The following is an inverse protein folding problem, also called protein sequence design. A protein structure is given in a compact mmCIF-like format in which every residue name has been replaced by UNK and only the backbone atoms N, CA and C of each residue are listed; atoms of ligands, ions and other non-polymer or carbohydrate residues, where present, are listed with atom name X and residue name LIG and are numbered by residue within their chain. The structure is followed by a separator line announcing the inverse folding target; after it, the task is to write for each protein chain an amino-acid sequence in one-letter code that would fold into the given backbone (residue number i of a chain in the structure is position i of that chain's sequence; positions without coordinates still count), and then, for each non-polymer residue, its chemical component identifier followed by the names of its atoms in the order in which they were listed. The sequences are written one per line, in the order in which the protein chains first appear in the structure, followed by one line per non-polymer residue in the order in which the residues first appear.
data_IF_382645769542
#
_entry.id   IF_382645769542
#
_cell.length_a   1.000
_cell.length_b   1.000
_cell.length_c   1.000
_cell.angle_alpha   90.00
_cell.angle_beta   90.00
_cell.angle_gamma   90.00
#
_symmetry.space_group_name_H-M   'P 1'
#
loop_
_entity.id
_entity.type
_entity.pdbx_description
1 polymer ?
#
# COMPACT_ATOMS: atom_id res chain seq x y z
N UNK A 1 1.61 -3.48 -8.28
CA UNK A 1 1.45 -1.98 -7.99
C UNK A 1 2.67 -1.28 -6.98
N UNK A 2 3.76 -1.28 -6.83
CA UNK A 2 4.79 -0.65 -6.53
C UNK A 2 5.66 0.44 -7.41
N UNK A 3 6.77 0.93 -6.88
CA UNK A 3 7.96 1.75 -7.18
C UNK A 3 9.25 0.98 -6.90
N UNK A 4 9.23 -0.29 -5.99
CA UNK A 4 10.52 -1.19 -6.13
C UNK A 4 10.86 -1.91 -6.86
N UNK A 5 11.82 -1.61 -7.75
CA UNK A 5 12.37 -2.83 -9.08
C UNK A 5 12.70 -3.98 -8.71
N UNK A 6 13.10 -4.16 -7.63
CA UNK A 6 13.38 -5.69 -6.88
C UNK A 6 11.98 -6.40 -6.54
N UNK A 7 11.12 -5.63 -5.86
CA UNK A 7 9.93 -5.67 -5.97
C UNK A 7 9.07 -6.31 -7.15
N UNK A 8 8.74 -5.60 -7.70
CA UNK A 8 8.63 -5.54 -9.02
C UNK A 8 9.01 -6.90 -10.58
N UNK A 9 10.01 -6.82 -9.93
CA UNK A 9 11.05 -8.13 -10.67
C UNK A 9 10.61 -9.49 -10.15
N UNK A 10 10.29 -9.49 -9.01
CA UNK A 10 10.16 -10.62 -8.11
C UNK A 10 8.52 -11.10 -8.21
N UNK A 11 7.36 -10.32 -8.25
CA UNK A 11 6.23 -10.48 -8.75
C UNK A 11 6.04 -10.75 -10.31
N UNK A 12 6.82 -10.17 -11.18
CA UNK A 12 7.13 -10.93 -12.54
C UNK A 12 7.26 -12.10 -12.38
N UNK A 13 8.36 -12.37 -11.54
CA UNK A 13 8.65 -14.02 -11.76
C UNK A 13 7.78 -15.23 -11.37
N UNK A 14 6.74 -14.60 -10.36
CA UNK A 14 5.49 -15.44 -9.85
C UNK A 14 4.73 -15.27 -11.20
N UNK A 15 4.64 -14.68 -12.17
CA UNK A 15 3.80 -14.50 -13.14
C UNK A 15 2.51 -13.51 -12.55
N UNK A 16 2.89 -12.30 -11.95
CA UNK A 16 2.00 -11.78 -11.34
C UNK A 16 2.16 -10.45 -12.70
N UNK A 17 0.88 -9.46 -13.11
CA UNK A 17 1.13 -8.24 -13.79
C UNK A 17 1.43 -7.20 -12.72
N UNK A 18 2.52 -6.20 -13.32
CA UNK A 18 3.06 -5.12 -12.61
C UNK A 18 2.64 -3.63 -13.09
N UNK A 19 2.88 -2.98 -12.21
CA UNK A 19 2.15 -1.65 -12.41
C UNK A 19 3.64 -0.67 -12.06
N UNK A 20 4.88 -0.41 -12.44
CA UNK A 20 5.70 0.78 -11.65
C UNK A 20 5.15 1.88 -11.69
N UNK A 21 4.80 2.45 -10.18
CA UNK A 21 4.29 4.07 -9.88
C UNK A 21 5.54 4.59 -10.78
N UNK A 22 6.87 4.40 -10.70
CA UNK A 22 7.35 5.67 -11.31
C UNK A 22 7.25 5.92 -12.75
N UNK A 23 6.77 4.65 -13.78
CA UNK A 23 6.40 5.42 -14.95
C UNK A 23 4.91 5.31 -15.43
N UNK A 24 4.19 5.00 -14.62
CA UNK A 24 2.88 5.21 -14.79
C UNK A 24 2.46 6.39 -13.70
N UNK A 25 1.32 7.27 -14.35
CA UNK A 25 1.03 8.28 -13.93
C UNK A 25 -0.28 8.20 -12.90
N UNK A 26 -1.35 7.56 -13.65
CA UNK A 26 -2.50 6.76 -13.34
C UNK A 26 -3.05 5.59 -13.64
N UNK A 27 -2.69 5.19 -12.15
CA UNK A 27 -2.78 3.89 -11.93
C UNK A 27 -4.41 3.28 -12.15
N UNK A 28 -5.20 4.21 -11.67
CA UNK A 28 -6.42 3.25 -11.85
C UNK A 28 -6.69 3.32 -13.44
N UNK A 29 -6.61 4.23 -14.51
CA UNK A 29 -6.40 4.21 -15.71
C UNK A 29 -5.66 3.21 -15.90
N UNK A 30 -4.57 2.68 -15.54
CA UNK A 30 -3.76 1.27 -16.47
C UNK A 30 -4.43 0.35 -15.49
N UNK A 31 -4.93 0.05 -14.20
CA UNK A 31 -5.67 -1.00 -14.54
C UNK A 31 -7.13 -1.45 -15.01
N UNK A 32 -7.94 -0.21 -15.14
CA UNK A 32 -9.14 -0.16 -16.35
C UNK A 32 -8.76 -0.70 -17.55
N UNK A 33 -7.22 -0.79 -18.18
CA UNK A 33 -6.85 -1.04 -19.63
C UNK A 33 -6.64 -2.57 -19.82
N UNK A 34 -5.91 -3.13 -18.18
CA UNK A 34 -6.23 -4.14 -18.06
C UNK A 34 -7.03 -5.16 -17.87
N UNK A 35 -8.15 -4.48 -17.64
CA UNK A 35 -9.15 -5.07 -17.23
C UNK A 35 -10.84 -4.50 -18.15
N UNK A 36 -10.05 -4.31 -19.44
CA UNK A 36 -10.99 -4.05 -20.88
C UNK A 36 -12.07 -3.02 -19.87
N UNK A 37 -11.51 -2.09 -19.08
CA UNK A 37 -12.17 -0.90 -18.93
C UNK A 37 -13.42 -1.21 -17.65
N UNK A 38 -13.17 -2.35 -16.79
CA UNK A 38 -14.29 -3.00 -16.15
C UNK A 38 -13.30 -2.39 -14.47
N UNK A 39 -12.17 -2.39 -14.27
CA UNK A 39 -11.55 -2.41 -12.91
C UNK A 39 -11.12 -3.65 -12.57
N UNK A 40 -10.75 -3.72 -11.10
CA UNK A 40 -10.54 -5.06 -10.32
C UNK A 40 -11.89 -5.50 -9.43
N UNK A 41 -12.02 -6.98 -9.74
CA UNK A 41 -13.20 -7.07 -8.09
C UNK A 41 -12.58 -6.42 -6.99
N UNK A 42 -11.36 -6.55 -6.79
CA UNK A 42 -10.96 -6.40 -5.53
C UNK A 42 -10.06 -5.80 -5.36
N UNK A 43 -9.29 -4.42 -4.45
CA UNK A 43 -8.18 -4.12 -4.41
C UNK A 43 -7.97 -3.80 -3.15
N UNK A 44 -6.41 -3.74 -3.01
CA UNK A 44 -5.75 -4.30 -1.61
C UNK A 44 -4.89 -2.71 -1.25
N UNK A 45 -4.92 -2.04 -0.60
CA UNK A 45 -4.05 -1.17 0.38
C UNK A 45 -3.32 -1.71 1.68
N UNK A 46 -1.74 -1.81 0.77
CA UNK A 46 -1.42 -2.23 2.10
C UNK A 46 0.12 -0.99 2.23
N UNK A 47 -0.03 -0.23 2.01
CA UNK A 47 1.03 0.94 2.04
C UNK A 47 0.86 1.76 3.16
N UNK A 48 -1.00 2.51 3.08
CA UNK A 48 -0.87 3.08 4.14
C UNK A 48 -0.28 4.94 4.22
N UNK A 49 -0.24 5.34 5.20
CA UNK A 49 0.43 6.80 4.88
C UNK A 49 1.64 6.67 4.84
N UNK A 50 2.44 5.55 4.31
CA UNK A 50 4.19 5.65 4.10
C UNK A 50 3.90 5.29 2.61
N UNK A 51 2.98 5.69 1.96
CA UNK A 51 2.95 5.48 0.27
C UNK A 51 3.98 6.82 -0.38
N UNK A 52 5.34 6.22 -0.54
CA UNK A 52 6.50 7.98 -0.61
C UNK A 52 6.49 7.77 -2.08
N UNK A 53 5.56 9.11 -2.80
CA UNK A 53 4.99 9.59 -3.59
C UNK A 53 5.64 10.50 -4.24
N UNK A 54 6.32 11.39 -3.00
CA UNK A 54 7.28 12.81 -3.53
C UNK A 54 8.39 12.98 -2.49
N UNK A 55 9.95 13.38 -3.13
CA UNK A 55 10.84 13.54 -2.72
C UNK A 55 10.97 14.63 -1.94
N UNK A 56 9.87 15.59 -2.47
CA UNK A 56 9.17 17.02 -2.05
C UNK A 56 8.83 16.52 -0.30
N UNK A 57 7.97 16.07 0.35
CA UNK A 57 7.17 15.39 0.91
C UNK A 57 7.90 14.81 2.19
N UNK A 58 9.17 14.03 1.58
CA UNK A 58 10.06 13.75 2.37
C UNK A 58 10.87 14.89 3.09
N UNK A 59 11.20 15.39 2.54
CA UNK A 59 12.61 16.73 2.78
C UNK A 59 11.47 18.07 3.67
N UNK A 60 10.18 18.29 3.23
CA UNK A 60 8.74 19.00 3.88
C UNK A 60 8.90 18.43 5.07
N UNK A 61 8.48 16.99 5.59
CA UNK A 61 8.51 16.40 6.92
C UNK A 61 9.74 16.91 7.47
N UNK A 62 10.65 16.27 6.94
CA UNK A 62 11.90 16.84 7.96
C UNK A 62 12.16 17.97 8.27
N UNK A 63 11.76 18.70 7.26
CA UNK A 63 11.83 20.56 7.91
C UNK A 63 10.56 20.88 8.91
N UNK A 64 9.49 20.02 8.58
CA UNK A 64 8.30 20.87 9.54
C UNK A 64 8.74 20.17 11.06
N UNK A 65 9.29 19.03 11.11
CA UNK A 65 9.84 19.17 12.50
C UNK A 65 10.90 20.54 12.80
N UNK A 66 11.41 21.25 12.71
CA UNK A 66 12.18 22.03 12.75
C UNK A 66 11.13 23.75 13.02
N UNK A 67 10.13 23.32 12.74
CA UNK A 67 8.81 24.42 12.60
C UNK A 67 8.14 24.79 14.02
N UNK A 68 7.67 25.98 14.30
CA UNK A 68 7.00 26.06 15.35
C UNK A 68 5.38 24.93 15.11
N UNK A 69 4.94 24.95 16.28
CA UNK A 69 3.93 23.80 16.27
C UNK A 69 2.53 24.57 15.70
N UNK A 70 2.46 25.76 15.57
CA UNK A 70 1.74 26.38 15.25
C UNK A 70 1.31 26.68 13.71
N UNK A 71 2.62 26.37 12.74
CA UNK A 71 2.82 26.44 11.44
C UNK A 71 3.11 24.74 11.26
N UNK A 72 3.43 24.47 11.89
CA UNK A 72 3.65 22.86 11.60
C UNK A 72 2.24 21.91 11.18
N UNK A 73 1.34 21.99 12.43
CA UNK A 73 0.26 21.76 12.26
C UNK A 73 -0.57 21.53 11.61
N UNK A 74 -0.43 23.12 10.44
CA UNK A 74 -1.96 23.13 9.57
C UNK A 74 -0.69 22.67 8.27
N UNK A 75 0.54 22.85 8.28
CA UNK A 75 0.93 22.21 7.14
C UNK A 75 1.09 20.89 7.24
N UNK A 76 1.27 20.15 8.24
CA UNK A 76 0.87 18.82 8.29
C UNK A 76 -0.77 18.11 7.55
N UNK A 77 -1.67 19.02 7.82
CA UNK A 77 -2.57 18.75 7.65
C UNK A 77 -2.89 19.02 6.11
N UNK A 78 -2.50 19.73 5.27
CA UNK A 78 -2.77 20.10 4.11
C UNK A 78 -1.56 18.92 3.22
N UNK A 79 -0.55 18.34 3.75
CA UNK A 79 0.21 17.02 3.47
C UNK A 79 -0.35 16.19 3.52
N UNK A 80 -1.46 15.90 4.37
CA UNK A 80 -1.90 14.34 4.20
C UNK A 80 -2.83 14.25 3.18
N UNK A 81 -3.16 15.57 2.16
CA UNK A 81 -3.97 14.76 1.32
C UNK A 81 -2.88 13.93 -0.25
N UNK A 82 -1.52 14.22 -0.10
CA UNK A 82 -0.39 13.17 -0.83
C UNK A 82 -0.42 12.13 0.17
N UNK A 83 -0.72 11.67 1.12
CA UNK A 83 -0.75 10.68 2.16
C UNK A 83 -1.81 9.67 1.27
N UNK A 84 -2.82 10.23 0.42
CA UNK A 84 -3.91 9.52 0.19
C UNK A 84 -3.87 8.96 -1.24
N UNK A 85 -2.52 8.73 -1.44
CA UNK A 85 -2.55 8.77 -2.75
C UNK A 85 -2.40 6.67 -3.33
N UNK A 86 -2.08 5.98 -2.27
CA UNK A 86 -2.31 5.22 -2.37
C UNK A 86 -3.92 4.40 -2.39
N UNK A 87 -4.67 4.69 -1.24
CA UNK A 87 -6.41 4.46 -1.01
C UNK A 87 -6.80 5.25 -2.25
N UNK A 88 -6.74 6.49 -2.58
CA UNK A 88 -7.29 6.98 -3.97
C UNK A 88 -7.04 6.11 -5.38
N UNK A 89 -5.39 5.50 -5.55
CA UNK A 89 -5.21 4.31 -6.47
C UNK A 89 -6.49 3.26 -6.01
N UNK A 90 -6.62 3.00 -5.00
CA UNK A 90 -6.86 1.47 -4.54
C UNK A 90 -8.79 1.74 -4.92
N UNK A 91 -9.43 2.46 -4.33
CA UNK A 91 -10.41 3.11 -4.67
C UNK A 91 -10.69 2.69 -6.04
N UNK A 92 -9.95 4.30 -6.68
CA UNK A 92 -10.19 4.29 -8.48
C UNK A 92 -9.97 3.18 -9.61
N UNK A 93 -9.48 2.19 -8.87
CA UNK A 93 -9.35 0.73 -9.66
C UNK A 93 -9.86 -0.26 -9.23
N UNK A 94 -11.22 0.10 -8.49
CA UNK A 94 -12.24 -1.32 -8.04
C UNK A 94 -13.12 -0.94 -8.90
N UNK A 95 -13.51 -2.08 -9.71
CA UNK A 95 -15.03 -1.86 -10.39
C UNK A 95 -16.31 -1.71 -9.98
N UNK A 96 -17.28 -1.06 -10.63
CA UNK A 96 -18.31 -0.76 -9.76
C UNK A 96 -19.29 -2.47 -9.04
N UNK A 97 -19.38 -2.19 -7.61
CA UNK A 97 -19.95 -2.81 -6.54
C UNK A 97 -18.70 -3.70 -6.05
N UNK A 98 -17.48 -3.50 -6.49
CA UNK A 98 -16.25 -3.89 -6.10
C UNK A 98 -15.57 -4.06 -4.26
N UNK A 99 -14.69 -4.53 -4.38
CA UNK A 99 -14.37 -4.34 -2.61
C UNK A 99 -12.88 -3.41 -2.46
N UNK A 100 -12.65 -2.83 -1.55
CA UNK A 100 -11.53 -2.12 -1.26
C UNK A 100 -11.13 -2.60 0.20
N UNK A 101 -9.86 -3.15 -0.08
CA UNK A 101 -9.65 -3.60 1.60
C UNK A 101 -8.23 -2.83 1.71
N UNK A 102 -8.20 -2.08 3.09
CA UNK A 102 -7.38 -1.36 3.54
C UNK A 102 -6.70 -1.67 4.67
N UNK A 103 -5.55 -2.51 4.73
CA UNK A 103 -5.01 -3.11 5.88
C UNK A 103 -3.78 -1.50 6.22
N UNK A 104 -3.24 -0.71 5.01
CA UNK A 104 -2.37 0.26 5.22
C UNK A 104 -2.84 1.47 6.76
N UNK A 105 -1.73 1.66 7.36
CA UNK A 105 -2.32 2.13 8.37
C UNK A 105 -2.32 4.05 8.27
N UNK A 106 -3.59 4.39 8.08
CA UNK A 106 -3.67 5.51 8.06
C UNK A 106 -4.25 6.42 9.52
N UNK A 107 -3.37 7.53 10.06
CA UNK A 107 -3.23 7.68 11.26
C UNK A 107 -3.52 9.67 11.07
N UNK A 108 -4.85 9.67 11.78
CA UNK A 108 -5.25 11.03 11.90
C UNK A 108 -6.76 10.80 10.63
N UNK A 109 -6.72 12.17 9.92
CA UNK A 109 -8.13 12.16 9.46
C UNK A 109 -7.76 11.90 7.89
N UNK A 110 -8.70 10.81 7.24
CA UNK A 110 -8.48 11.00 5.53
C UNK A 110 -9.49 11.85 5.13
N UNK A 111 -8.99 13.32 4.58
CA UNK A 111 -9.66 14.11 4.25
C UNK A 111 -9.12 14.93 2.72
N UNK A 112 -9.62 15.12 1.88
CA UNK A 112 -11.20 14.63 0.98
C UNK A 112 -10.73 13.30 0.32
N UNK A 113 -12.25 12.58 0.89
CA UNK A 113 -12.28 11.12 1.33
C UNK A 113 -13.86 10.93 -0.44
N UNK A 114 -13.29 10.59 -1.61
CA UNK A 114 -13.81 10.12 -2.13
C UNK A 114 -15.74 9.92 -2.11
N UNK A 115 -16.29 10.33 -1.44
CA UNK A 115 -17.09 9.65 -1.06
C UNK A 115 -18.41 9.21 -2.07
N UNK A 116 -18.40 10.30 -2.72
CA UNK A 116 -19.51 10.03 -3.97
C UNK A 116 -19.21 9.26 -5.15
N UNK A 117 -18.06 9.26 -5.49
CA UNK A 117 -17.30 8.21 -6.17
C UNK A 117 -17.60 6.58 -5.32
N UNK A 118 -17.81 6.71 -4.45
CA UNK A 118 -17.83 5.67 -3.68
C UNK A 118 -19.58 4.92 -3.08
N UNK A 119 -20.35 6.50 -3.30
CA UNK A 119 -21.37 5.68 -3.29
C UNK A 119 -22.02 5.77 -4.36
N UNK A 120 -22.02 6.34 -5.12
CA UNK A 120 -21.99 5.78 -6.62
C UNK A 120 -21.89 4.39 -7.26
N UNK A 121 -20.47 4.63 -6.84
CA UNK A 121 -20.28 3.01 -7.35
C UNK A 121 -20.34 1.56 -6.97
N UNK A 122 -21.13 1.91 -5.60
CA UNK A 122 -21.42 1.04 -4.39
C UNK A 122 -20.31 0.08 -4.04
N UNK A 123 -19.66 0.66 -3.82
CA UNK A 123 -17.98 0.05 -3.27
C UNK A 123 -18.27 -0.30 -2.11
N UNK A 124 -17.61 -1.41 -1.74
CA UNK A 124 -17.43 -2.08 -0.11
C UNK A 124 -16.44 -1.75 0.32
N UNK A 125 -16.17 -0.64 1.45
CA UNK A 125 -14.73 -0.80 1.93
C UNK A 125 -14.44 -1.29 3.08
N UNK A 126 -13.43 -2.28 3.62
CA UNK A 126 -12.67 -2.95 4.40
C UNK A 126 -11.91 -2.07 4.93
N UNK A 127 -11.53 -1.97 6.35
CA UNK A 127 -10.67 -1.00 7.17
C UNK A 127 -10.20 -2.47 8.53
N UNK A 128 -8.86 -2.47 8.40
CA UNK A 128 -8.51 -3.13 9.73
C UNK A 128 -7.19 -3.73 9.74
N UNK A 129 -6.24 -3.51 11.49
CA UNK A 129 -4.98 -4.60 10.87
C UNK A 129 -5.49 -5.75 11.18
N UNK A 130 -4.49 -5.97 10.46
CA UNK A 130 -4.34 -7.50 10.22
C UNK A 130 -4.07 -8.63 11.20
N UNK A 131 -5.76 -9.29 11.92
CA UNK A 131 -5.04 -9.60 12.63
C UNK A 131 -4.94 -11.54 12.33
N UNK A 132 -3.30 -11.60 12.81
CA UNK A 132 -2.74 -12.56 11.72
C UNK A 132 -3.29 -14.19 13.42
N UNK A 133 -3.24 -13.71 14.44
CA UNK A 133 -3.87 -14.96 15.17
C UNK A 133 -4.88 -15.86 14.97
N UNK A 134 -6.39 -14.67 14.20
CA UNK A 134 -7.52 -15.34 13.67
C UNK A 134 -7.32 -16.01 12.15
N UNK A 135 -5.95 -16.25 11.45
CA UNK A 135 -5.49 -16.87 10.34
C UNK A 135 -4.72 -17.53 10.34
N UNK A 136 -3.73 -18.02 11.80
CA UNK A 136 -2.70 -18.88 11.88
C UNK A 136 -3.56 -19.95 11.57
N UNK A 137 -4.40 -20.92 11.79
CA UNK A 137 -4.98 -21.80 11.74
C UNK A 137 -5.31 -22.48 10.14
N UNK A 138 -5.73 -21.16 9.41
CA UNK A 138 -6.00 -21.26 7.81
C UNK A 138 -4.23 -21.14 7.09
N UNK A 139 -3.31 -20.56 7.90
CA UNK A 139 -2.06 -20.40 7.24
C UNK A 139 -0.62 -21.00 7.67
N UNK A 140 -0.78 -22.10 8.22
CA UNK A 140 0.08 -22.65 9.12
C UNK A 140 0.36 -24.02 8.06
N UNK A 141 -1.15 -24.42 7.77
CA UNK A 141 -0.75 -25.81 7.03
C UNK A 141 -0.52 -25.17 5.47
N UNK A 142 -0.73 -24.52 5.14
CA UNK A 142 0.27 -23.62 3.77
C UNK A 142 1.64 -23.18 3.67
N UNK A 143 1.59 -23.45 4.54
CA UNK A 143 3.48 -23.01 4.85
C UNK A 143 4.61 -24.57 5.22
N UNK A 144 3.66 -25.32 5.45
CA UNK A 144 4.11 -27.04 5.92
C UNK A 144 4.37 -27.83 5.11
N UNK A 145 3.31 -27.40 3.44
CA UNK A 145 3.33 -27.80 1.79
C UNK A 145 4.89 -27.79 1.78
N UNK A 146 5.27 -29.37 1.11
CA UNK A 146 7.00 -29.44 0.47
C UNK A 146 6.99 -28.42 -0.72
N UNK A 147 6.00 -27.55 -0.93
CA UNK A 147 6.05 -26.86 -2.40
C UNK A 147 6.15 -25.20 -1.44
N UNK A 148 7.42 -24.27 -1.34
CA UNK A 148 7.16 -22.76 -1.10
C UNK A 148 6.09 -22.03 -1.61
N UNK A 149 4.96 -22.45 -1.31
CA UNK A 149 3.91 -21.23 -2.61
C UNK A 149 4.08 -19.99 -2.17
N UNK A 150 4.34 -19.73 -1.41
CA UNK A 150 4.57 -18.24 -0.94
C UNK A 150 5.58 -17.73 -1.46
N UNK A 151 6.82 -18.10 -1.79
CA UNK A 151 8.54 -17.84 -1.92
C UNK A 151 9.13 -17.17 -0.73
N UNK A 152 8.39 -17.84 0.08
CA UNK A 152 9.04 -17.41 1.56
C UNK A 152 10.86 -17.44 1.81
N UNK A 153 11.25 -17.68 1.08
CA UNK A 153 12.74 -18.12 1.05
C UNK A 153 13.45 -16.93 0.38
N UNK A 154 12.68 -16.65 -0.39
CA UNK A 154 12.83 -15.57 -1.49
C UNK A 154 12.49 -14.15 -1.07
N UNK A 155 11.67 -14.07 -0.32
CA UNK A 155 11.00 -12.81 0.62
C UNK A 155 12.27 -12.63 1.46
N UNK A 156 12.93 -13.54 2.16
CA UNK A 156 13.67 -13.38 3.31
C UNK A 156 15.24 -12.70 2.83
N UNK A 157 15.06 -11.52 2.45
CA UNK A 157 15.96 -10.89 2.51
C UNK A 157 17.43 -10.55 2.78
N UNK A 158 17.43 -10.30 4.60
CA UNK A 158 18.83 -10.72 5.31
C UNK A 158 18.35 -11.79 6.64
N UNK A 159 19.13 -12.46 6.65
CA UNK A 159 19.35 -13.04 7.80
C UNK A 159 20.88 -12.72 8.65
N UNK A 160 19.86 -12.17 9.97
CA UNK A 160 20.87 -11.79 10.84
C UNK A 160 21.02 -12.56 11.95
N UNK A 161 21.58 -12.57 12.89
CA UNK A 161 21.69 -12.92 14.23
C UNK A 161 21.29 -12.32 15.11
N UNK A 162 20.71 -12.52 16.96
CA UNK A 162 20.29 -11.51 17.33
C UNK A 162 21.06 -10.90 18.02
N UNK A 163 22.37 -10.74 18.27
CA UNK A 163 22.95 -9.69 18.09
C UNK A 163 23.58 -8.61 17.23
N UNK A 164 23.31 -9.16 16.13
CA UNK A 164 23.37 -7.90 14.82
C UNK A 164 21.45 -7.69 14.59
N UNK A 165 20.43 -7.85 15.64
CA UNK A 165 19.19 -7.26 15.92
C UNK A 165 18.97 -5.22 15.25
N UNK A 166 20.25 -5.00 15.88
CA UNK A 166 20.23 -3.33 16.16
C UNK A 166 20.76 -2.51 14.59
N UNK A 167 21.74 -3.83 13.79
CA UNK A 167 21.70 -3.35 12.17
C UNK A 167 20.19 -3.55 11.94
N UNK A 168 19.68 -4.54 11.78
CA UNK A 168 18.60 -5.17 10.98
C UNK A 168 17.47 -3.44 10.77
N UNK A 169 17.57 -2.73 11.98
CA UNK A 169 16.60 -1.77 11.80
C UNK A 169 17.30 -0.59 11.45
N UNK A 170 18.58 -1.01 10.78
CA UNK A 170 19.41 0.32 10.26
C UNK A 170 19.15 -0.03 8.44
N UNK A 171 19.03 -0.81 8.07
CA UNK A 171 19.01 -1.26 6.62
C UNK A 171 17.54 -1.48 6.78
#
# INVERSE_FOLDING_TARGET
VDSVPERLALAREWGIEVLDTSAVKDISAAVKDLTDGRGADGTLDAVGMEAHGSPILGAAVKGAGLLPDAVAKPMMKTMGVDRLGALRSAIGSARRGGSVSVVGVYGGMADPMPMMEIFDRQLSLRFGQCNVRHWVDDIVPLLSESEDIFGLETLATHRLSLDEAPHGYEI
#
